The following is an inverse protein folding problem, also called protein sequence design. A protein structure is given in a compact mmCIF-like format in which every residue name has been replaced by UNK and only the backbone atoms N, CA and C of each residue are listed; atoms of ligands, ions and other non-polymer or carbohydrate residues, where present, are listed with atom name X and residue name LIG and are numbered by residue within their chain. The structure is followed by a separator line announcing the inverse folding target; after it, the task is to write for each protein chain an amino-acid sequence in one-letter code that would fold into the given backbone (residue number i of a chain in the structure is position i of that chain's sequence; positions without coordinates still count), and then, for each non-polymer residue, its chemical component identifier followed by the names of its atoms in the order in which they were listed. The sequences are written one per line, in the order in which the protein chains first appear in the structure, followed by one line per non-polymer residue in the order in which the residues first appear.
data_IF_017438336339
#
_entry.id   IF_017438336339
#
_cell.length_a   1.000
_cell.length_b   1.000
_cell.length_c   1.000
_cell.angle_alpha   90.00
_cell.angle_beta   90.00
_cell.angle_gamma   90.00
#
_symmetry.space_group_name_H-M   'P 1'
#
loop_
_entity.id
_entity.type
_entity.pdbx_description
1 polymer ?
#
# COMPACT_ATOMS: atom_id res chain seq x y z
N UNK A 1 12.93 3.82 15.47
CA UNK A 1 11.83 3.44 14.54
C UNK A 1 11.69 5.27 14.32
N UNK A 2 11.97 5.15 12.56
CA UNK A 2 11.96 6.14 11.50
C UNK A 2 10.32 6.18 11.45
N UNK A 3 9.86 7.48 10.90
CA UNK A 3 8.64 7.83 10.26
C UNK A 3 8.57 8.14 8.91
N UNK A 4 8.07 8.32 7.99
CA UNK A 4 7.80 8.80 7.07
C UNK A 4 7.78 10.90 7.11
N UNK A 5 9.14 11.19 6.40
CA UNK A 5 9.87 12.52 6.72
C UNK A 5 9.43 13.27 7.80
N UNK A 6 9.50 12.21 8.99
CA UNK A 6 10.06 12.57 10.56
C UNK A 6 9.07 13.40 11.12
N UNK A 7 7.73 13.43 10.65
CA UNK A 7 6.08 13.72 10.94
C UNK A 7 5.55 12.55 11.87
N UNK A 8 6.09 12.08 12.71
CA UNK A 8 5.83 11.21 13.75
C UNK A 8 4.36 10.64 14.00
N UNK A 9 3.95 10.32 12.58
CA UNK A 9 2.59 9.71 12.45
C UNK A 9 2.76 8.86 10.91
N UNK A 10 3.21 8.26 10.27
CA UNK A 10 3.06 7.29 9.25
C UNK A 10 4.18 6.63 9.00
N UNK A 11 4.20 5.08 9.41
CA UNK A 11 5.20 4.49 9.36
C UNK A 11 4.85 3.43 8.44
N UNK A 12 6.17 3.18 7.50
CA UNK A 12 5.80 2.04 6.41
C UNK A 12 6.19 0.58 7.30
N UNK A 13 5.66 -0.13 7.10
CA UNK A 13 5.43 -1.70 7.80
C UNK A 13 5.33 -2.46 6.51
N UNK A 14 6.66 -3.07 6.34
CA UNK A 14 7.04 -4.19 5.43
C UNK A 14 6.52 -5.57 6.56
N UNK A 15 6.02 -6.41 5.56
CA UNK A 15 5.88 -7.87 6.17
C UNK A 15 6.94 -8.92 5.66
N UNK A 16 7.05 -10.07 6.45
CA UNK A 16 7.95 -10.98 5.50
C UNK A 16 7.57 -11.63 4.56
N UNK A 17 8.12 -11.61 3.51
CA UNK A 17 7.22 -12.35 2.03
C UNK A 17 6.47 -13.62 2.46
N UNK A 18 6.88 -14.40 3.10
CA UNK A 18 6.84 -16.20 3.52
C UNK A 18 5.62 -15.70 4.97
N UNK A 19 6.11 -15.22 5.30
CA UNK A 19 4.74 -15.44 6.99
C UNK A 19 4.15 -14.14 7.47
N UNK A 20 3.14 -13.95 7.53
CA UNK A 20 2.28 -12.80 8.72
C UNK A 20 2.44 -13.01 10.28
N UNK A 21 3.51 -12.83 10.95
CA UNK A 21 3.34 -12.92 12.08
C UNK A 21 2.20 -12.77 13.10
N UNK A 22 1.82 -13.84 14.04
CA UNK A 22 0.50 -13.60 14.85
C UNK A 22 0.39 -12.25 15.43
N UNK A 23 1.76 -11.41 15.82
CA UNK A 23 1.56 -10.23 16.52
C UNK A 23 1.84 -9.12 15.65
N UNK A 24 1.31 -9.29 14.66
CA UNK A 24 1.30 -8.21 13.07
C UNK A 24 0.01 -6.92 13.71
N UNK A 25 -1.47 -7.83 13.69
CA UNK A 25 -2.57 -6.97 14.37
C UNK A 25 -2.41 -5.79 15.68
N UNK A 26 -1.24 -7.02 16.41
CA UNK A 26 -1.22 -6.06 17.74
C UNK A 26 0.21 -5.30 17.83
N UNK A 27 0.84 -5.38 16.50
CA UNK A 27 2.10 -4.10 16.58
C UNK A 27 1.42 -3.17 15.80
N UNK A 28 0.46 -3.41 14.99
CA UNK A 28 -0.29 -2.56 14.25
C UNK A 28 -1.01 -1.22 15.68
N UNK A 29 -2.08 -2.32 16.28
CA UNK A 29 -2.89 -1.40 17.20
C UNK A 29 -2.10 -0.69 18.36
N UNK A 30 -0.85 -1.31 18.57
CA UNK A 30 0.30 -0.56 19.50
C UNK A 30 0.53 0.85 19.14
N UNK A 31 1.37 0.85 17.36
CA UNK A 31 1.48 1.91 16.77
C UNK A 31 0.62 2.89 17.20
N UNK A 32 -0.90 2.38 16.78
CA UNK A 32 -1.54 3.22 16.98
C UNK A 32 -2.17 4.20 18.13
N UNK A 33 -2.00 3.58 19.05
CA UNK A 33 -1.75 3.97 20.65
C UNK A 33 -1.16 5.03 20.65
N UNK A 34 -0.06 4.88 20.01
CA UNK A 34 1.24 5.96 20.30
C UNK A 34 0.84 7.01 19.26
N UNK A 35 -0.38 6.98 18.19
CA UNK A 35 -0.46 8.05 17.29
C UNK A 35 -0.13 8.12 16.23
N UNK A 36 1.13 6.74 15.86
CA UNK A 36 1.38 6.38 14.12
C UNK A 36 0.51 5.39 13.67
N UNK A 37 0.27 5.81 12.25
CA UNK A 37 -0.53 5.14 11.72
C UNK A 37 0.18 4.25 10.63
N UNK A 38 0.34 2.98 10.69
CA UNK A 38 1.24 1.82 9.81
C UNK A 38 0.77 1.87 8.42
N UNK A 39 1.66 1.90 7.69
CA UNK A 39 1.27 1.87 6.11
C UNK A 39 2.03 0.74 5.51
N UNK A 40 0.80 -0.24 5.60
CA UNK A 40 1.25 -1.61 5.07
C UNK A 40 1.85 -2.07 3.85
N UNK A 41 3.07 -2.11 2.94
CA UNK A 41 3.86 -2.15 2.18
C UNK A 41 3.34 -3.46 1.17
N UNK A 42 2.83 -3.17 -0.03
CA UNK A 42 2.97 -3.93 -1.06
C UNK A 42 2.14 -5.04 -0.40
N UNK A 43 1.11 -5.27 -0.01
CA UNK A 43 0.36 -6.92 0.53
C UNK A 43 -0.05 -7.02 -0.36
N UNK A 44 -0.09 -6.79 -1.85
CA UNK A 44 -0.19 -7.88 -3.09
C UNK A 44 0.61 -8.70 -3.76
N UNK A 45 2.14 -8.22 -2.91
CA UNK A 45 3.08 -9.22 -3.09
C UNK A 45 3.05 -10.29 -2.17
N UNK A 46 2.34 -10.66 -1.03
CA UNK A 46 2.76 -11.81 -0.02
C UNK A 46 1.57 -12.59 -0.10
N UNK A 47 2.23 -13.74 0.33
CA UNK A 47 1.89 -15.32 -0.48
C UNK A 47 0.61 -15.50 0.66
N UNK A 48 0.62 -15.06 1.86
CA UNK A 48 -0.49 -15.14 2.59
C UNK A 48 -1.82 -14.50 2.32
N UNK A 49 -1.33 -13.18 1.77
CA UNK A 49 -2.53 -12.14 1.82
C UNK A 49 -3.12 -12.77 0.17
N UNK A 50 -2.39 -13.19 -0.53
CA UNK A 50 -3.06 -13.41 -1.83
C UNK A 50 -4.16 -14.38 -2.06
N UNK A 51 -3.55 -15.29 -0.58
CA UNK A 51 -4.55 -16.52 -0.18
C UNK A 51 -6.07 -16.04 0.45
N UNK A 52 -5.54 -15.21 1.54
CA UNK A 52 -6.40 -14.90 2.39
C UNK A 52 -6.35 -13.45 2.49
N UNK A 53 -7.26 -12.49 1.46
CA UNK A 53 -7.34 -11.54 1.44
C UNK A 53 -8.01 -10.37 2.68
N UNK A 54 -9.20 -11.19 3.22
CA UNK A 54 -9.59 -10.83 4.51
C UNK A 54 -8.63 -10.69 5.36
N UNK A 55 -7.39 -11.29 5.74
CA UNK A 55 -6.02 -10.59 6.71
C UNK A 55 -6.01 -9.18 6.51
N UNK A 56 -5.34 -8.93 5.47
CA UNK A 56 -5.20 -7.58 4.75
C UNK A 56 -6.74 -6.55 5.42
N UNK A 57 -7.81 -6.92 5.18
CA UNK A 57 -8.95 -6.28 5.41
C UNK A 57 -9.13 -6.19 7.34
N UNK A 58 -8.83 -6.71 7.79
CA UNK A 58 -8.52 -7.18 9.51
C UNK A 58 -7.77 -5.72 9.74
N UNK A 59 -6.58 -5.50 9.33
CA UNK A 59 -5.29 -4.61 9.10
C UNK A 59 -5.80 -3.17 8.60
N UNK A 60 -6.81 -3.19 7.52
CA UNK A 60 -7.59 -2.20 7.46
C UNK A 60 -8.52 -1.54 8.42
N UNK A 61 -9.16 -2.31 8.81
CA UNK A 61 -10.50 -2.23 9.93
C UNK A 61 -9.59 -1.62 11.05
N UNK A 62 -8.89 -1.95 11.54
CA UNK A 62 -7.65 -1.71 12.20
C UNK A 62 -6.93 -0.10 12.19
N UNK A 63 -7.03 0.08 11.09
CA UNK A 63 -7.13 1.86 10.90
C UNK A 63 -5.40 1.97 10.03
N UNK A 64 -5.02 0.45 9.64
CA UNK A 64 -3.95 0.72 8.99
C UNK A 64 -4.28 0.96 7.34
N UNK A 65 -3.42 1.85 6.69
CA UNK A 65 -3.24 2.29 5.28
C UNK A 65 -2.27 1.11 4.43
N UNK A 66 -2.93 1.41 3.33
CA UNK A 66 -2.15 0.46 2.33
C UNK A 66 -1.55 0.89 1.07
N UNK A 67 -0.53 0.46 0.91
CA UNK A 67 0.30 0.98 -0.33
C UNK A 67 1.08 0.29 -1.25
N UNK A 68 0.05 0.28 -2.28
CA UNK A 68 0.27 -0.72 -3.79
C UNK A 68 1.49 -0.37 -4.13
N UNK A 69 2.39 -1.20 -4.78
CA UNK A 69 3.27 -1.24 -6.37
C UNK A 69 2.53 -1.15 -7.34
N UNK A 70 3.15 0.34 -8.25
CA UNK A 70 2.35 0.75 -9.57
C UNK A 70 3.07 -0.71 -10.37
N UNK A 71 4.07 -1.33 -9.96
CA UNK A 71 4.37 -2.51 -11.47
C UNK A 71 3.42 -3.72 -11.25
N UNK A 72 3.04 -3.99 -9.84
CA UNK A 72 1.89 -4.80 -9.82
C UNK A 72 0.38 -4.92 -10.68
N UNK A 73 0.43 -3.36 -11.17
CA UNK A 73 -1.05 -3.73 -11.86
C UNK A 73 -0.49 -3.87 -13.27
N UNK A 74 0.72 -3.10 -13.52
CA UNK A 74 1.15 -3.09 -15.05
C UNK A 74 1.35 -4.76 -15.09
N UNK A 75 1.72 -5.76 -14.30
CA UNK A 75 2.24 -7.01 -14.72
C UNK A 75 3.59 -7.38 -14.38
N UNK A 76 4.35 -6.64 -14.22
CA UNK A 76 5.88 -6.95 -13.56
C UNK A 76 5.42 -8.20 -12.98
N UNK A 77 5.16 -8.64 -11.77
CA UNK A 77 5.27 -9.54 -10.64
C UNK A 77 4.61 -10.54 -11.12
N UNK A 78 3.95 -10.67 -12.32
CA UNK A 78 3.31 -11.90 -12.76
C UNK A 78 1.82 -11.70 -12.60
N UNK A 79 1.03 -12.65 -13.31
CA UNK A 79 -0.94 -12.15 -13.74
C UNK A 79 -0.95 -12.46 -11.93
N UNK A 80 -0.70 -13.42 -11.26
CA UNK A 80 -1.23 -13.64 -10.17
C UNK A 80 -1.66 -12.67 -9.44
N UNK A 81 -0.10 -11.65 -9.44
CA UNK A 81 -0.25 -10.25 -8.43
C UNK A 81 -0.89 -8.96 -9.08
N UNK A 82 -0.77 -9.13 -10.63
CA UNK A 82 -2.09 -8.45 -11.09
C UNK A 82 -3.28 -8.54 -11.36
N UNK A 83 -3.67 -9.81 -11.23
CA UNK A 83 -5.23 -9.71 -10.55
C UNK A 83 -5.66 -9.29 -9.25
N UNK A 84 -5.14 -10.38 -7.84
CA UNK A 84 -5.32 -9.56 -7.15
C UNK A 84 -4.93 -7.93 -6.55
N UNK A 85 -4.06 -7.02 -7.21
CA UNK A 85 -4.44 -6.25 -7.15
C UNK A 85 -5.29 -5.04 -8.04
N UNK A 86 -5.74 -5.58 -8.96
CA UNK A 86 -6.97 -4.93 -9.40
C UNK A 86 -8.46 -5.31 -8.22
N UNK A 87 -8.10 -6.86 -8.03
CA UNK A 87 -9.34 -6.50 -7.19
C UNK A 87 -8.96 -5.94 -5.66
N UNK A 88 -7.99 -5.81 -4.89
CA UNK A 88 -7.67 -5.14 -3.87
C UNK A 88 -8.31 -3.39 -4.11
N UNK A 89 -7.42 -2.92 -5.65
CA UNK A 89 -7.86 -1.73 -6.07
C UNK A 89 -9.69 -1.65 -5.80
N UNK A 90 -10.25 -2.32 -6.58
CA UNK A 90 -11.82 -2.21 -6.70
C UNK A 90 -12.38 -2.56 -5.10
N UNK A 91 -12.21 -3.64 -4.17
CA UNK A 91 -12.82 -3.64 -3.04
C UNK A 91 -11.86 -2.38 -1.79
N UNK A 92 -11.66 -1.19 -2.27
CA UNK A 92 -11.58 -0.35 -1.87
C UNK A 92 -10.03 -0.22 -0.73
N UNK A 93 -9.61 -1.63 -1.31
CA UNK A 93 -8.71 -1.71 0.07
C UNK A 93 -6.83 -1.00 -0.18
N UNK A 94 -6.91 -0.43 -1.29
CA UNK A 94 -5.52 0.52 -1.72
C UNK A 94 -5.92 1.73 -1.23
N UNK A 95 -4.63 2.76 -0.31
CA UNK A 95 -4.71 3.72 0.09
C UNK A 95 -4.38 4.84 -0.92
N UNK A 96 -2.80 4.13 -1.42
CA UNK A 96 -1.91 5.30 -2.59
C UNK A 96 -0.91 4.13 -3.27
N UNK A 97 -0.78 4.56 -4.31
CA UNK A 97 0.11 4.00 -5.25
C UNK A 97 1.53 4.63 -5.09
N UNK A 98 2.21 3.45 -5.34
CA UNK A 98 3.89 3.91 -5.37
C UNK A 98 5.06 3.18 -5.99
N UNK A 99 6.07 3.64 -6.34
CA UNK A 99 6.60 2.90 -7.52
C UNK A 99 7.49 1.74 -6.67
N UNK A 100 8.08 1.56 -5.07
CA UNK A 100 8.71 0.67 -4.87
C UNK A 100 9.85 0.63 -5.75
N UNK A 101 10.34 1.63 -6.23
CA UNK A 101 12.18 1.50 -7.52
C UNK A 101 13.07 1.24 -6.82
N UNK A 102 13.77 0.37 -7.38
CA UNK A 102 15.27 0.14 -6.76
C UNK A 102 16.22 0.36 -7.97
N UNK A 103 16.38 0.64 -8.91
CA UNK A 103 17.30 0.96 -10.05
C UNK A 103 16.14 1.64 -11.25
N UNK A 104 17.27 1.91 -12.10
CA UNK A 104 16.65 2.73 -13.47
C UNK A 104 16.64 1.65 -14.50
N UNK A 105 17.11 0.41 -14.62
CA UNK A 105 17.18 -0.78 -15.59
C UNK A 105 16.28 -1.85 -15.02
N UNK A 106 16.65 -2.21 -14.02
CA UNK A 106 15.46 -3.37 -13.62
C UNK A 106 14.30 -3.57 -12.98
N UNK A 107 14.35 -2.42 -12.07
CA UNK A 107 12.82 -1.92 -11.49
C UNK A 107 12.63 -1.02 -11.67
N UNK A 108 12.28 0.08 -12.61
CA UNK A 108 12.20 1.44 -13.16
C UNK A 108 10.85 1.66 -12.52
N UNK A 109 10.95 3.08 -12.07
CA UNK A 109 9.53 3.55 -12.05
C UNK A 109 8.52 4.09 -13.03
N UNK A 110 7.61 3.50 -12.90
CA UNK A 110 6.67 2.92 -14.23
C UNK A 110 5.13 4.02 -13.73
N UNK A 111 5.40 4.70 -12.37
CA UNK A 111 4.23 5.22 -11.86
C UNK A 111 2.96 6.02 -13.02
N UNK A 112 3.50 6.16 -13.81
CA UNK A 112 2.84 7.07 -15.11
C UNK A 112 1.60 5.94 -15.42
N UNK A 113 2.60 4.81 -16.11
CA UNK A 113 1.68 3.81 -16.74
C UNK A 113 0.61 2.88 -15.35
N UNK A 114 1.23 3.13 -14.33
CA UNK A 114 -0.09 2.32 -13.26
C UNK A 114 -1.03 3.66 -12.89
N UNK A 115 -0.76 4.68 -12.58
CA UNK A 115 -1.78 5.80 -12.74
C UNK A 115 -3.01 5.39 -13.98
N UNK A 116 -2.59 4.90 -14.79
CA UNK A 116 -3.20 4.95 -16.09
C UNK A 116 -4.62 3.56 -16.13
N UNK A 117 -3.60 2.51 -15.49
CA UNK A 117 -4.37 1.37 -15.35
C UNK A 117 -5.28 1.87 -14.05
N UNK A 118 -4.60 2.43 -12.97
CA UNK A 118 -5.47 2.96 -11.92
C UNK A 118 -6.86 3.90 -11.72
N UNK A 119 -6.94 4.76 -13.42
CA UNK A 119 -7.73 5.68 -13.66
C UNK A 119 -8.72 4.62 -13.81
N UNK A 120 -8.32 4.07 -15.00
CA UNK A 120 -9.44 2.64 -15.82
C UNK A 120 -10.03 2.03 -15.15
N UNK A 121 -10.06 1.51 -13.48
CA UNK A 121 -10.45 0.91 -12.72
C UNK A 121 -11.36 1.99 -11.99
N UNK A 122 -10.86 2.80 -11.58
CA UNK A 122 -11.82 4.04 -10.28
C UNK A 122 -12.15 4.95 -10.63
N UNK A 123 -11.42 5.68 -11.66
CA UNK A 123 -11.85 6.75 -12.40
C UNK A 123 -10.36 7.88 -12.46
N UNK A 124 -10.20 8.93 -12.89
CA UNK A 124 -8.77 9.55 -12.91
C UNK A 124 -8.45 10.22 -11.49
N UNK A 125 -9.53 10.85 -10.99
CA UNK A 125 -9.48 11.89 -10.20
C UNK A 125 -9.09 10.92 -8.62
N UNK A 126 -10.03 9.91 -8.50
CA UNK A 126 -9.16 8.76 -7.48
C UNK A 126 -8.29 8.35 -7.68
N UNK A 127 -7.60 8.18 -9.04
CA UNK A 127 -6.57 7.60 -9.23
C UNK A 127 -5.05 9.09 -9.01
N UNK A 128 -5.78 10.17 -9.17
CA UNK A 128 -4.39 10.87 -9.22
C UNK A 128 -4.51 11.42 -7.96
N UNK A 129 -5.69 11.41 -6.64
CA UNK A 129 -5.25 11.53 -5.56
C UNK A 129 -4.35 9.95 -4.55
N UNK A 130 -4.81 9.01 -5.09
CA UNK A 130 -3.76 8.32 -4.17
C UNK A 130 -2.36 8.55 -4.81
N UNK A 131 -1.98 9.25 -5.66
CA UNK A 131 -0.53 9.61 -5.80
C UNK A 131 -0.11 10.93 -5.46
N UNK A 132 -0.71 11.72 -5.89
CA UNK A 132 -0.54 13.34 -4.96
C UNK A 132 -1.06 13.41 -3.78
N UNK A 133 -2.29 13.43 -3.46
CA UNK A 133 -3.24 14.38 -2.24
C UNK A 133 -2.65 13.11 -0.98
N UNK A 134 -2.75 12.34 -1.12
CA UNK A 134 -2.56 11.26 -0.39
C UNK A 134 -1.04 11.14 0.62
N UNK A 135 -0.69 11.36 -0.75
CA UNK A 135 1.13 11.41 -0.68
C UNK A 135 1.50 12.77 0.29
N UNK A 136 1.30 13.34 -0.42
CA UNK A 136 0.63 14.86 0.42
C UNK A 136 0.62 15.16 1.46
N UNK A 137 -0.64 14.85 2.39
CA UNK A 137 -1.05 14.72 3.43
C UNK A 137 -0.24 13.76 4.44
N UNK A 138 0.41 12.90 4.07
CA UNK A 138 1.19 12.06 4.49
C UNK A 138 2.93 12.31 5.19
N UNK A 139 3.44 12.98 3.77
CA UNK A 139 4.49 13.46 4.37
C UNK A 139 4.56 14.54 5.19
N UNK A 140 3.14 15.28 4.89
CA UNK A 140 2.79 16.85 6.07
C UNK A 140 2.53 16.25 7.45
N UNK A 141 2.29 15.04 7.96
CA UNK A 141 1.98 14.35 9.06
C UNK A 141 0.52 14.75 9.04
N UNK A 142 -0.30 15.14 8.37
CA UNK A 142 -2.03 15.58 8.19
C UNK A 142 -2.89 14.12 8.50
N UNK A 143 -3.91 14.01 8.77
CA UNK A 143 -4.80 13.17 8.58
C UNK A 143 -5.35 13.04 7.33
N UNK A 144 -5.25 11.55 6.69
CA UNK A 144 -5.81 11.54 5.51
C UNK A 144 -7.21 11.20 5.30
N UNK A 145 -7.89 10.70 6.14
CA UNK A 145 -9.71 10.03 6.14
C UNK A 145 -9.89 10.71 7.54
#
# INVERSE_FOLDING_TARGET
MLTINDANRYLLLELPDTSLPPATEEICFHLQSKGITPIITHPERHMIIQEMPYKLKRLIDLGCLVQMTGNSLTGWFGRGVKKISRQFVKLGYVHLLATDTHDPKRRPPVLSQAVTELSRLIGEKRAQAMVNDIPQKIIAGEPCF
#
